data_IF_417234391697
#
_entry.id   IF_417234391697
#
_cell.length_a   1.000
_cell.length_b   1.000
_cell.length_c   1.000
_cell.angle_alpha   90.00
_cell.angle_beta   90.00
_cell.angle_gamma   90.00
#
_symmetry.space_group_name_H-M   'P 1'
#
loop_
_entity.id
_entity.type
_entity.pdbx_description
1 polymer ?
#
# COMPACT_ATOMS: atom_id res chain seq x y z
N UNK A 1 -12.30 -7.15 -16.08
CA UNK A 1 -11.74 -6.83 -15.75
C UNK A 1 -12.03 -5.68 -14.52
N UNK A 2 -11.43 -5.31 -14.20
CA UNK A 2 -11.66 -4.48 -12.87
C UNK A 2 -11.28 -3.07 -13.08
N UNK A 3 -12.15 -2.20 -13.05
CA UNK A 3 -12.15 -0.76 -13.37
C UNK A 3 -11.32 0.01 -12.24
N UNK A 4 -10.17 0.17 -12.29
CA UNK A 4 -9.60 0.82 -11.10
C UNK A 4 -9.44 2.61 -11.28
N UNK A 5 -10.09 3.35 -12.55
CA UNK A 5 -9.93 4.74 -12.51
C UNK A 5 -11.39 4.68 -11.31
N UNK A 6 -12.39 4.10 -11.28
CA UNK A 6 -13.25 4.40 -10.27
C UNK A 6 -12.86 4.64 -8.69
N UNK A 7 -13.22 5.45 -8.19
CA UNK A 7 -12.93 5.92 -6.65
C UNK A 7 -14.05 4.78 -5.63
N UNK A 8 -13.63 4.00 -5.08
CA UNK A 8 -13.70 3.49 -3.80
C UNK A 8 -14.54 4.00 -2.67
N UNK A 9 -15.69 3.91 -2.54
CA UNK A 9 -16.42 4.52 -1.34
C UNK A 9 -15.23 3.84 -0.03
N UNK A 10 -16.40 4.65 1.32
CA UNK A 10 -15.64 4.40 2.42
C UNK A 10 -16.09 3.16 2.66
N UNK A 11 -17.78 2.22 2.38
CA UNK A 11 -18.17 1.79 3.11
C UNK A 11 -17.76 -0.11 1.81
N UNK A 12 -17.43 -0.02 0.93
CA UNK A 12 -16.89 -0.81 0.11
C UNK A 12 -15.44 -1.29 0.84
N UNK A 13 -14.57 -0.29 1.00
CA UNK A 13 -13.21 -0.62 1.35
C UNK A 13 -13.47 -1.31 2.89
N UNK A 14 -14.37 -0.90 3.43
CA UNK A 14 -15.14 -1.46 4.84
C UNK A 14 -15.56 -2.78 4.88
N UNK A 15 -16.20 -3.12 4.11
CA UNK A 15 -16.80 -4.46 3.67
C UNK A 15 -15.80 -5.58 2.99
N UNK A 16 -14.91 -4.59 2.06
CA UNK A 16 -13.88 -5.55 1.38
C UNK A 16 -12.80 -5.70 2.61
N UNK A 17 -12.07 -5.15 3.37
CA UNK A 17 -11.31 -5.25 4.58
C UNK A 17 -12.44 -6.74 5.16
N UNK A 18 -13.20 -6.33 5.77
CA UNK A 18 -13.59 -7.51 6.48
C UNK A 18 -14.12 -8.90 5.84
N UNK A 19 -14.60 -8.80 4.95
CA UNK A 19 -14.44 -10.04 3.91
C UNK A 19 -13.37 -10.97 3.75
N UNK A 20 -12.11 -9.45 3.22
CA UNK A 20 -10.55 -10.66 3.38
C UNK A 20 -10.12 -10.98 4.56
N UNK A 21 -10.38 -10.11 5.72
CA UNK A 21 -10.12 -9.96 7.33
C UNK A 21 -10.80 -11.96 7.95
N UNK A 22 -11.77 -11.89 7.24
CA UNK A 22 -12.77 -13.15 7.87
C UNK A 22 -12.17 -14.60 7.14
N UNK A 23 -11.27 -14.27 6.29
CA UNK A 23 -9.93 -15.81 6.23
C UNK A 23 -9.09 -16.22 6.98
N UNK A 24 -9.04 -17.17 7.79
CA UNK A 24 -7.54 -17.31 8.19
C UNK A 24 -6.69 -17.04 8.16
N UNK A 25 -5.61 -16.25 8.91
CA UNK A 25 -4.28 -15.61 8.17
C UNK A 25 -3.48 -16.93 7.42
N UNK A 26 -3.64 -18.25 7.83
CA UNK A 26 -2.39 -19.09 7.25
C UNK A 26 -2.98 -19.28 5.21
N UNK A 27 -4.55 -18.87 5.06
CA UNK A 27 -4.82 -19.13 4.01
C UNK A 27 -4.53 -18.02 3.26
N UNK A 28 -4.52 -16.48 3.93
CA UNK A 28 -4.14 -15.90 3.35
C UNK A 28 -2.96 -15.09 2.68
N UNK A 29 -2.33 -16.02 4.09
CA UNK A 29 -0.67 -15.95 3.65
C UNK A 29 -0.33 -17.11 2.49
N UNK A 30 -1.03 -17.86 2.03
CA UNK A 30 -0.57 -19.21 1.13
C UNK A 30 -1.35 -18.41 0.13
N UNK A 31 -2.83 -17.49 -0.09
CA UNK A 31 -2.96 -16.86 -1.62
C UNK A 31 -1.56 -16.16 -1.85
N UNK A 32 -1.42 -15.35 -0.75
CA UNK A 32 -0.61 -14.32 -1.02
C UNK A 32 0.86 -14.81 -1.92
N UNK A 33 1.31 -15.50 -1.24
CA UNK A 33 2.62 -16.50 -1.42
C UNK A 33 2.57 -16.93 -2.73
N UNK A 34 1.22 -18.13 -3.35
CA UNK A 34 1.49 -18.63 -4.82
C UNK A 34 1.04 -17.27 -5.79
N UNK A 35 0.35 -16.03 -5.60
CA UNK A 35 0.46 -14.76 -5.99
C UNK A 35 1.77 -14.43 -6.53
N UNK A 36 2.66 -14.53 -5.60
CA UNK A 36 3.75 -13.90 -5.68
C UNK A 36 4.46 -14.63 -6.79
N UNK A 37 4.34 -16.21 -6.96
CA UNK A 37 4.63 -17.28 -7.80
C UNK A 37 3.81 -16.85 -9.10
N UNK A 38 3.25 -16.06 -9.37
CA UNK A 38 2.23 -16.24 -10.67
C UNK A 38 1.41 -17.07 -10.58
N UNK A 39 1.05 -17.88 -9.81
CA UNK A 39 -0.04 -18.70 -10.16
C UNK A 39 -1.53 -18.30 -9.05
N UNK A 40 -2.67 -18.94 -9.67
CA UNK A 40 -3.71 -18.90 -8.95
C UNK A 40 -3.69 -20.14 -7.61
N UNK A 41 -4.24 -19.69 -6.61
CA UNK A 41 -4.64 -20.57 -5.71
C UNK A 41 -5.90 -21.16 -5.87
N UNK A 42 -5.71 -22.77 -5.62
CA UNK A 42 -7.02 -23.64 -5.59
C UNK A 42 -8.32 -23.12 -4.95
N UNK A 43 -8.42 -22.67 -3.83
CA UNK A 43 -9.24 -22.06 -3.31
C UNK A 43 -9.68 -20.82 -3.88
N UNK A 44 -10.53 -20.82 -5.05
CA UNK A 44 -11.05 -20.18 -5.72
C UNK A 44 -11.83 -19.12 -4.97
N UNK A 45 -12.64 -19.13 -3.92
CA UNK A 45 -12.94 -18.05 -3.18
C UNK A 45 -12.22 -17.01 -2.33
N UNK A 46 -11.13 -17.67 -2.00
CA UNK A 46 -10.10 -16.98 -1.19
C UNK A 46 -9.62 -15.96 -2.33
N UNK A 47 -9.15 -16.92 -3.58
CA UNK A 47 -8.79 -15.55 -4.44
C UNK A 47 -9.10 -14.81 -5.04
N UNK A 48 -10.46 -15.00 -4.82
CA UNK A 48 -11.24 -13.88 -5.72
C UNK A 48 -11.50 -12.66 -4.66
N UNK A 49 -11.61 -13.11 -3.36
CA UNK A 49 -11.52 -12.34 -1.98
C UNK A 49 -10.40 -11.43 -2.48
N UNK A 50 -9.03 -12.13 -2.15
CA UNK A 50 -7.61 -11.32 -2.37
C UNK A 50 -7.60 -10.33 -3.22
N UNK A 51 -8.76 -10.81 -4.64
CA UNK A 51 -8.52 -9.76 -6.11
C UNK A 51 -9.28 -8.21 -5.89
N UNK A 52 -10.05 -8.40 -5.22
CA UNK A 52 -11.07 -7.60 -5.01
C UNK A 52 -10.65 -6.73 -4.13
N UNK A 53 -10.13 -7.11 -3.18
CA UNK A 53 -9.14 -6.34 -1.96
C UNK A 53 -7.99 -5.91 -2.45
N UNK A 54 -6.94 -6.37 -3.15
CA UNK A 54 -6.24 -5.79 -3.92
C UNK A 54 -6.72 -4.91 -4.68
N UNK A 55 -7.81 -4.92 -5.55
CA UNK A 55 -8.42 -3.78 -6.80
C UNK A 55 -8.93 -2.88 -5.40
N UNK A 56 -9.71 -2.93 -4.42
CA UNK A 56 -9.96 -1.43 -3.50
C UNK A 56 -9.00 -1.10 -2.86
N UNK A 57 -8.05 -2.05 -2.65
CA UNK A 57 -6.63 -0.92 -2.41
C UNK A 57 -5.86 -0.09 -2.78
N UNK A 58 -6.20 -0.51 -4.56
CA UNK A 58 -5.15 0.29 -5.44
C UNK A 58 -6.43 1.51 -6.16
N UNK A 59 -7.31 0.88 -5.80
CA UNK A 59 -8.40 1.85 -6.59
C UNK A 59 -8.56 3.58 -5.44
N UNK A 60 -8.57 4.81 -6.33
CA UNK A 60 -8.57 6.34 -6.03
C UNK A 60 -9.10 6.33 -5.16
N UNK A 61 -9.26 7.28 -3.88
CA UNK A 61 -9.67 7.44 -2.37
C UNK A 61 -10.97 8.78 -2.43
N UNK A 62 -10.41 9.25 -3.69
CA UNK A 62 -11.58 10.25 -3.95
C UNK A 62 -11.08 11.07 -5.18
N UNK A 63 -11.58 12.44 -5.38
CA UNK A 63 -11.68 12.96 -6.64
C UNK A 63 -10.18 14.03 -6.71
N UNK A 64 -9.92 14.50 -5.53
CA UNK A 64 -8.46 15.10 -5.73
C UNK A 64 -7.23 14.50 -6.15
N UNK A 65 -6.40 15.08 -7.11
CA UNK A 65 -5.23 15.03 -7.74
C UNK A 65 -4.57 13.71 -6.65
N UNK A 66 -4.15 14.75 -5.73
CA UNK A 66 -3.44 13.65 -4.69
C UNK A 66 -4.22 12.08 -3.66
N UNK A 67 -5.12 12.08 -4.14
CA UNK A 67 -5.56 11.22 -4.08
C UNK A 67 -5.96 9.89 -5.15
N UNK A 68 -5.94 10.67 -6.16
CA UNK A 68 -5.58 9.62 -7.62
C UNK A 68 -4.49 8.74 -7.46
N UNK A 69 -4.69 7.38 -8.52
CA UNK A 69 -3.46 6.55 -8.74
C UNK A 69 -1.75 7.92 -8.80
N UNK A 70 -2.08 8.92 -9.51
CA UNK A 70 -1.00 9.34 -10.39
C UNK A 70 -0.48 10.25 -8.98
N UNK A 71 -1.34 11.34 -8.47
CA UNK A 71 -1.02 11.54 -7.41
C UNK A 71 -0.52 10.94 -6.25
N UNK A 72 -1.20 9.62 -6.07
CA UNK A 72 -0.09 8.83 -4.60
C UNK A 72 0.77 7.96 -5.24
N UNK A 73 1.43 7.90 -6.29
CA UNK A 73 2.55 7.92 -6.83
C UNK A 73 3.62 8.88 -6.89
N UNK A 74 3.62 10.38 -6.88
CA UNK A 74 4.05 11.28 -6.66
C UNK A 74 4.08 12.04 -4.62
N UNK A 75 3.02 11.85 -4.61
CA UNK A 75 2.84 12.36 -3.01
C UNK A 75 3.96 11.69 -2.29
N UNK A 76 4.35 9.88 -2.98
CA UNK A 76 4.74 9.26 -1.96
C UNK A 76 6.52 9.68 -1.90
N UNK A 77 7.07 9.57 -3.19
CA UNK A 77 8.69 10.34 -2.95
C UNK A 77 8.42 11.53 -2.73
N UNK A 78 7.50 12.24 -2.59
CA UNK A 78 7.47 13.22 -1.94
C UNK A 78 7.54 13.44 0.42
N UNK A 79 6.80 12.90 0.22
CA UNK A 79 6.50 12.50 1.70
C UNK A 79 8.04 11.45 2.16
N UNK A 80 8.72 10.65 1.19
CA UNK A 80 9.80 9.82 1.93
C UNK A 80 10.51 11.34 1.82
N UNK A 81 11.08 11.87 0.71
CA UNK A 81 11.96 12.84 0.61
C UNK A 81 11.66 14.31 1.73
N UNK A 82 10.81 14.44 2.12
CA UNK A 82 10.52 15.39 3.04
C UNK A 82 11.28 14.69 4.57
N UNK A 83 10.32 13.30 5.28
CA UNK A 83 11.34 12.54 5.91
C UNK A 83 12.44 12.63 6.18
N UNK A 84 13.19 12.56 5.37
CA UNK A 84 14.99 12.01 5.06
C UNK A 84 15.02 13.48 5.41
N UNK A 85 14.29 14.95 4.57
CA UNK A 85 15.04 16.04 5.00
C UNK A 85 15.12 16.54 6.52
N UNK A 86 13.96 16.01 7.12
CA UNK A 86 13.35 16.37 8.35
C UNK A 86 14.48 15.37 9.61
N UNK A 87 14.72 14.13 8.94
CA UNK A 87 15.58 13.75 9.92
C UNK A 87 17.22 14.20 9.55
N UNK A 88 17.40 14.98 8.47
CA UNK A 88 19.05 15.73 8.22
C UNK A 88 19.11 16.77 9.39
N UNK A 89 17.46 17.54 9.31
CA UNK A 89 17.98 18.59 10.36
C UNK A 89 17.73 18.50 11.70
N UNK A 90 16.99 16.91 12.35
CA UNK A 90 16.55 16.64 13.48
C UNK A 90 18.39 16.30 13.85
N UNK A 91 18.95 15.73 13.51
CA UNK A 91 20.33 15.06 13.39
C UNK A 91 21.27 16.53 13.56
N UNK A 92 21.37 17.23 12.63
CA UNK A 92 21.80 18.41 12.68
C UNK A 92 21.55 19.24 13.73
N UNK A 93 20.96 18.98 14.74
CA UNK A 93 20.41 19.59 16.29
C UNK A 93 20.92 19.25 17.23
N UNK A 94 20.87 17.64 16.62
CA UNK A 94 21.11 17.05 18.02
C UNK A 94 22.81 16.85 18.17
N UNK A 95 23.44 16.75 16.64
CA UNK A 95 24.82 16.92 16.71
C UNK A 95 25.70 17.95 17.02
N UNK A 96 24.66 19.36 16.57
CA UNK A 96 25.29 20.53 17.11
C UNK A 96 25.91 21.00 18.89
N UNK A 97 26.35 21.53 19.14
CA UNK A 97 26.68 22.04 20.57
C UNK A 97 25.70 22.75 21.08
N UNK A 98 24.95 22.51 21.29
CA UNK A 98 23.68 23.33 21.63
C UNK A 98 22.81 22.41 22.06
N UNK A 99 21.57 23.06 23.69
CA UNK A 99 20.73 22.03 24.21
C UNK A 99 19.82 21.37 23.44
N UNK A 100 20.08 19.96 23.14
CA UNK A 100 18.90 19.28 22.44
C UNK A 100 17.20 19.37 23.43
N UNK A 101 16.50 19.25 22.61
CA UNK A 101 15.18 19.82 23.35
C UNK A 101 14.74 18.36 23.08
N UNK A 102 13.50 18.38 23.98
CA UNK A 102 12.64 16.99 23.85
C UNK A 102 11.68 16.59 22.46
N UNK A 103 11.67 17.77 21.74
CA UNK A 103 10.80 18.31 20.57
C UNK A 103 11.91 17.82 19.39
N UNK A 104 13.12 18.13 19.16
CA UNK A 104 14.32 17.41 18.27
C UNK A 104 14.19 15.69 18.23
N UNK A 105 14.10 15.21 19.17
CA UNK A 105 13.83 13.92 19.07
C UNK A 105 12.29 13.38 19.12
N UNK A 106 11.38 13.91 19.09
CA UNK A 106 10.13 13.60 18.79
C UNK A 106 10.26 13.98 16.98
N UNK A 107 10.41 15.08 16.40
CA UNK A 107 10.45 15.27 15.24
C UNK A 107 11.61 14.23 14.22
N UNK A 108 12.64 13.32 15.09
CA UNK A 108 13.41 12.51 14.34
C UNK A 108 12.42 11.12 14.66
N UNK A 109 11.79 11.03 15.66
CA UNK A 109 10.87 9.64 15.60
C UNK A 109 9.74 9.71 14.61
N UNK A 110 9.06 10.87 14.25
CA UNK A 110 7.66 11.12 13.64
C UNK A 110 8.27 10.93 12.06
N UNK A 111 9.93 11.25 11.78
CA UNK A 111 10.35 10.99 10.27
C UNK A 111 10.48 9.67 10.60
N UNK A 112 11.10 9.25 10.98
CA UNK A 112 11.08 7.83 10.86
C UNK A 112 9.77 6.71 10.91
N UNK A 113 8.72 6.89 11.78
CA UNK A 113 7.31 6.55 11.43
C UNK A 113 6.79 6.81 10.27
N UNK A 114 7.17 7.79 9.57
CA UNK A 114 6.67 8.67 8.32
C UNK A 114 7.43 7.80 7.06
N UNK A 115 8.45 7.56 7.58
CA UNK A 115 9.68 6.48 6.09
C UNK A 115 8.78 4.87 6.58
N UNK A 116 9.01 4.90 7.57
CA UNK A 116 8.59 3.03 8.03
C UNK A 116 6.90 2.82 7.94
N UNK A 117 5.96 3.79 7.42
CA UNK A 117 5.12 3.66 6.82
C UNK A 117 5.30 4.33 5.61
N UNK A 118 5.91 4.89 4.88
CA UNK A 118 5.86 5.18 3.37
C UNK A 118 6.93 3.56 3.16
N UNK A 119 7.37 2.81 3.84
CA UNK A 119 8.32 1.70 2.63
C UNK A 119 6.95 0.69 2.89
N UNK A 120 6.30 0.69 3.86
CA UNK A 120 5.00 -0.33 4.48
C UNK A 120 3.90 -0.32 3.01
N UNK A 121 3.28 0.95 2.38
CA UNK A 121 2.93 1.61 1.82
C UNK A 121 3.21 1.28 0.26
N UNK A 122 4.33 1.68 0.27
CA UNK A 122 4.57 1.15 -1.33
C UNK A 122 5.02 -0.29 -1.39
N UNK A 123 5.41 -1.35 -0.62
CA UNK A 123 5.04 -2.88 -0.74
C UNK A 123 3.68 -3.39 -0.68
N UNK A 124 3.28 -3.11 0.31
CA UNK A 124 1.59 -2.84 0.12
C UNK A 124 0.85 -3.15 -1.19
N UNK A 125 1.19 -1.95 -1.81
CA UNK A 125 0.77 -1.13 -3.32
C UNK A 125 1.25 -2.63 -4.49
N UNK A 126 2.60 -2.86 -4.30
CA UNK A 126 3.69 -3.75 -5.19
C UNK A 126 2.56 -5.17 -4.60
N UNK A 127 2.59 -5.57 -3.82
CA UNK A 127 1.80 -6.95 -3.49
C UNK A 127 0.71 -7.12 -3.83
N UNK A 128 0.09 -6.11 -4.00
CA UNK A 128 -1.41 -5.78 -4.58
C UNK A 128 -1.70 -6.02 -5.77
N UNK A 129 -0.37 -5.54 -6.29
CA UNK A 129 -0.40 -5.42 -7.82
C UNK A 129 -0.04 -7.03 -8.60
N UNK A 130 0.72 -7.77 -7.47
CA UNK A 130 1.01 -9.00 -7.74
C UNK A 130 -0.25 -10.00 -8.06
N UNK A 131 -1.00 -9.67 -6.66
CA UNK A 131 -2.14 -10.57 -6.31
C UNK A 131 -3.44 -10.36 -7.93
N UNK A 132 -2.94 -8.90 -8.45
CA UNK A 132 -3.94 -9.01 -9.90
C UNK A 132 -3.60 -9.64 -10.70
N UNK A 133 -2.07 -10.00 -11.15
CA UNK A 133 -1.22 -10.32 -12.22
C UNK A 133 -1.90 -11.38 -13.08
N UNK A 134 -2.13 -12.41 -11.99
CA UNK A 134 -2.75 -13.76 -12.64
C UNK A 134 -4.30 -13.95 -13.37
N UNK A 135 -4.63 -12.97 -12.58
CA UNK A 135 -6.37 -12.51 -13.26
C UNK A 135 -6.46 -11.84 -14.40
N UNK A 136 -5.21 -10.53 -14.77
CA UNK A 136 -4.97 -10.07 -15.99
C UNK A 136 -4.59 -11.09 -17.52
N UNK A 137 -3.90 -12.00 -16.95
CA UNK A 137 -2.87 -12.95 -18.03
C UNK A 137 -3.93 -13.68 -18.93
N UNK A 138 -5.80 -13.69 -18.29
CA UNK A 138 -6.32 -14.15 -18.95
C UNK A 138 -7.04 -14.05 -20.45
N UNK A 139 -6.18 -12.51 -20.87
CA UNK A 139 -7.26 -12.51 -22.70
C UNK A 139 -6.39 -12.12 -22.91
N UNK A 140 -5.46 -13.42 -23.89
CA UNK A 140 -5.16 -13.51 -25.23
C UNK A 140 -6.51 -13.47 -26.18
N UNK A 141 -6.39 -12.95 -26.84
CA UNK A 141 -7.89 -13.64 -28.10
C UNK A 141 -7.71 -15.09 -28.63
N UNK A 142 -8.51 -15.53 -28.34
CA UNK A 142 -8.93 -17.20 -28.98
C UNK A 142 -8.22 -16.61 -30.33
N UNK A 143 -7.41 -17.54 -31.09
CA UNK A 143 -7.16 -18.08 -32.32
C UNK A 143 -8.16 -19.01 -33.02
#
# INVERSE_FOLDING_TARGET
>A
MFDLSVPTTRDERRWVRRTWAAYPYALRREVVRVAKLGHRHPHEPAAWAAVVYAAAVLRPTGPHWWQSQRGARWAFPLVLAAAVLLAGEAVWFIASPGPSTLLDWAVLALAVLIGLWAVFVLDLRRECRLLLAPFTTTVGPPR
#
